data_IF_471206420958
#
_entry.id   IF_471206420958
#
_cell.length_a   1.000
_cell.length_b   1.000
_cell.length_c   1.000
_cell.angle_alpha   90.00
_cell.angle_beta   90.00
_cell.angle_gamma   90.00
#
_symmetry.space_group_name_H-M   'P 1'
#
loop_
_entity.id
_entity.type
_entity.pdbx_description
1 polymer ?
#
# COMPACT_ATOMS: atom_id res chain seq x y z
N UNK A 1 10.15 -3.85 51.76
CA UNK A 1 9.53 -3.78 50.04
C UNK A 1 10.44 -2.53 49.70
N UNK A 2 10.86 -2.63 48.71
CA UNK A 2 11.47 -1.15 48.11
C UNK A 2 10.74 -0.10 47.46
N UNK A 3 10.23 0.74 48.06
CA UNK A 3 9.49 2.00 47.13
C UNK A 3 10.09 2.14 45.84
N UNK A 4 9.50 1.71 44.47
CA UNK A 4 10.06 1.74 43.77
C UNK A 4 10.10 3.24 43.43
N UNK A 5 11.56 3.77 43.51
CA UNK A 5 12.00 5.29 43.05
C UNK A 5 10.87 5.64 41.21
N UNK A 6 10.11 6.69 41.54
CA UNK A 6 9.34 7.42 40.39
C UNK A 6 10.43 7.98 39.50
N UNK A 7 10.20 7.52 38.39
CA UNK A 7 11.38 7.85 37.22
C UNK A 7 11.32 9.70 37.21
N UNK A 8 12.20 10.64 37.27
CA UNK A 8 12.10 11.98 37.33
C UNK A 8 12.04 12.29 35.70
N UNK A 9 11.83 13.48 35.83
CA UNK A 9 11.70 13.92 34.31
C UNK A 9 12.82 14.65 33.53
N UNK A 10 13.19 14.57 34.12
CA UNK A 10 15.03 14.41 33.63
C UNK A 10 15.40 13.10 33.26
N UNK A 11 14.76 12.25 34.12
CA UNK A 11 15.19 10.42 33.43
C UNK A 11 14.35 10.27 32.41
N UNK A 12 12.84 10.48 31.99
CA UNK A 12 12.45 10.38 30.61
C UNK A 12 13.06 11.31 29.38
N UNK A 13 13.39 12.37 29.96
CA UNK A 13 13.82 13.39 28.93
C UNK A 13 15.43 12.41 28.47
N UNK A 14 15.76 11.87 29.13
CA UNK A 14 17.43 10.93 28.42
C UNK A 14 16.70 9.97 27.80
N UNK A 15 15.64 9.28 27.85
CA UNK A 15 14.85 8.16 27.05
C UNK A 15 14.68 8.76 25.60
N UNK A 16 13.95 9.86 25.68
CA UNK A 16 13.17 10.51 25.00
C UNK A 16 14.76 11.00 23.63
N UNK A 17 15.57 12.01 24.10
CA UNK A 17 16.73 12.16 23.39
C UNK A 17 17.41 10.94 22.58
N UNK A 18 17.81 9.89 23.52
CA UNK A 18 17.98 8.81 22.80
C UNK A 18 17.33 8.42 21.93
N UNK A 19 16.32 8.18 22.22
CA UNK A 19 15.11 8.04 20.66
C UNK A 19 15.09 8.40 19.94
N UNK A 20 15.54 9.62 19.83
CA UNK A 20 15.33 10.51 19.23
C UNK A 20 16.54 10.55 18.09
N UNK A 21 18.02 10.73 18.87
CA UNK A 21 19.28 10.55 18.11
C UNK A 21 19.35 8.80 17.45
N UNK A 22 18.41 7.79 17.94
CA UNK A 22 18.61 6.51 17.25
C UNK A 22 17.99 6.42 16.41
N UNK A 23 16.53 6.67 16.42
CA UNK A 23 15.76 6.99 15.43
C UNK A 23 15.38 7.69 14.23
N UNK A 24 16.02 9.17 14.41
CA UNK A 24 15.75 10.59 13.71
C UNK A 24 14.68 10.99 13.43
N UNK A 25 14.15 11.83 12.92
CA UNK A 25 12.82 12.81 12.78
C UNK A 25 12.40 12.36 11.70
N UNK A 26 13.18 11.90 10.46
CA UNK A 26 12.36 11.29 9.24
C UNK A 26 11.86 10.24 8.66
N UNK A 27 12.39 8.98 10.14
CA UNK A 27 12.11 8.10 9.66
C UNK A 27 10.82 6.87 9.45
N UNK A 28 9.59 7.90 9.50
CA UNK A 28 8.40 7.26 8.61
C UNK A 28 8.41 7.35 7.02
N UNK A 29 9.34 8.11 6.50
CA UNK A 29 9.47 8.28 5.45
C UNK A 29 10.64 6.85 4.65
N UNK A 30 11.71 7.10 5.43
CA UNK A 30 13.29 6.29 5.23
C UNK A 30 12.11 4.56 5.43
N UNK A 31 12.11 4.40 7.08
CA UNK A 31 11.59 2.81 6.97
C UNK A 31 10.52 2.64 5.49
N UNK A 32 9.20 3.20 5.56
CA UNK A 32 8.45 3.05 4.62
C UNK A 32 8.89 2.61 2.78
N UNK A 33 9.78 4.01 2.58
CA UNK A 33 10.34 3.64 1.58
C UNK A 33 11.69 2.45 1.04
N UNK A 34 12.62 1.93 2.49
CA UNK A 34 12.92 0.83 2.37
C UNK A 34 12.30 -0.79 2.52
N UNK A 35 10.85 -0.78 3.05
CA UNK A 35 10.16 -1.65 2.79
C UNK A 35 9.83 -1.85 1.71
N UNK A 36 8.91 -0.68 0.92
CA UNK A 36 9.32 -0.77 -0.14
C UNK A 36 10.13 -0.97 -1.16
N UNK A 37 11.08 -0.75 -1.22
CA UNK A 37 12.35 -1.80 -2.29
C UNK A 37 13.15 -2.86 -1.56
N UNK A 38 12.38 -3.20 -0.32
CA UNK A 38 13.27 -5.03 -0.04
C UNK A 38 11.68 -5.90 -0.21
N UNK A 39 10.59 -5.46 0.23
CA UNK A 39 9.62 -6.35 0.15
C UNK A 39 8.01 -5.69 -0.92
N UNK A 40 8.06 -5.07 -1.34
CA UNK A 40 6.74 -4.52 -2.00
C UNK A 40 7.07 -4.57 -3.12
N UNK A 41 8.50 -4.10 -3.79
CA UNK A 41 8.84 -4.00 -5.37
C UNK A 41 8.96 -5.17 -6.22
N UNK A 42 9.74 -5.82 -5.57
CA UNK A 42 10.17 -7.29 -5.46
C UNK A 42 8.78 -8.34 -6.10
N UNK A 43 7.58 -7.84 -4.84
CA UNK A 43 6.72 -8.73 -4.65
C UNK A 43 5.67 -8.33 -5.50
N UNK A 44 5.75 -7.20 -6.41
CA UNK A 44 4.74 -6.12 -7.36
C UNK A 44 5.13 -7.71 -9.17
N UNK A 45 6.54 -6.95 -8.89
CA UNK A 45 7.30 -7.37 -9.98
C UNK A 45 7.09 -9.08 -10.35
N UNK A 46 7.10 -9.92 -9.15
CA UNK A 46 6.64 -11.21 -9.24
C UNK A 46 5.44 -12.24 -9.18
N UNK A 47 4.48 -10.68 -9.44
CA UNK A 47 2.66 -10.88 -9.40
C UNK A 47 2.84 -10.97 -11.17
N UNK A 48 3.44 -9.91 -11.77
CA UNK A 48 3.55 -9.58 -13.23
C UNK A 48 4.72 -10.72 -13.77
N UNK A 49 4.95 -12.03 -13.45
CA UNK A 49 5.85 -12.59 -13.65
C UNK A 49 5.83 -13.13 -15.23
N UNK A 50 4.82 -14.17 -15.35
CA UNK A 50 4.60 -14.36 -16.64
C UNK A 50 3.70 -13.06 -17.91
N UNK A 51 4.04 -13.17 -18.77
CA UNK A 51 3.79 -12.16 -19.88
C UNK A 51 3.18 -13.25 -21.01
N UNK A 52 2.15 -13.39 -21.14
CA UNK A 52 1.72 -14.25 -22.48
C UNK A 52 1.84 -13.06 -23.71
N UNK A 53 2.78 -14.24 -24.40
CA UNK A 53 3.25 -12.93 -26.26
C UNK A 53 2.33 -14.01 -26.99
N UNK A 54 2.27 -15.46 -27.46
CA UNK A 54 1.40 -15.89 -28.08
C UNK A 54 0.96 -17.13 -27.35
N UNK A 55 0.03 -18.08 -27.91
CA UNK A 55 -0.40 -19.29 -27.21
C UNK A 55 0.94 -20.19 -26.68
N UNK A 56 2.04 -20.08 -27.50
CA UNK A 56 3.18 -21.04 -27.30
C UNK A 56 4.30 -20.50 -26.66
N UNK A 57 4.24 -19.06 -26.58
CA UNK A 57 5.65 -18.54 -26.33
C UNK A 57 5.21 -17.43 -25.43
N UNK A 58 5.84 -17.16 -23.78
CA UNK A 58 6.01 -16.86 -22.94
C UNK A 58 7.14 -15.55 -22.21
N UNK A 59 6.86 -14.92 -21.96
CA UNK A 59 8.15 -13.74 -21.54
C UNK A 59 7.98 -14.22 -19.92
N UNK A 60 9.51 -14.26 -19.11
CA UNK A 60 9.32 -15.02 -17.59
C UNK A 60 10.22 -13.79 -17.18
N UNK A 61 9.53 -12.99 -16.57
CA UNK A 61 10.79 -12.11 -15.72
C UNK A 61 11.00 -13.04 -14.32
N UNK A 62 12.43 -12.15 -14.16
CA UNK A 62 13.29 -13.03 -13.07
C UNK A 62 13.46 -12.08 -12.11
N UNK A 63 13.83 -12.09 -11.12
CA UNK A 63 14.66 -11.32 -10.25
C UNK A 63 15.13 -9.95 -10.15
N UNK A 64 14.20 -9.12 -10.08
CA UNK A 64 15.02 -7.78 -9.98
C UNK A 64 15.95 -7.40 -9.63
N UNK A 65 17.17 -6.55 -9.79
CA UNK A 65 17.78 -6.33 -9.16
C UNK A 65 18.34 -4.56 -9.67
N UNK A 66 18.75 -4.28 -8.43
CA UNK A 66 18.92 -2.10 -8.47
C UNK A 66 20.35 -2.55 -8.90
N UNK A 67 20.65 -1.12 -9.58
CA UNK A 67 21.91 -0.73 -9.55
C UNK A 67 22.42 -0.47 -8.18
N UNK A 68 23.77 -0.05 -8.68
CA UNK A 68 24.61 -0.38 -7.60
C UNK A 68 24.55 1.51 -6.74
N UNK A 69 24.60 2.27 -8.03
CA UNK A 69 24.61 3.56 -8.02
C UNK A 69 23.78 4.72 -8.45
N UNK A 70 23.34 5.82 -8.41
CA UNK A 70 22.23 6.48 -8.97
C UNK A 70 23.17 7.42 -10.26
N UNK A 71 22.57 7.00 -11.49
CA UNK A 71 23.18 7.63 -12.71
C UNK A 71 22.39 8.15 -13.64
N UNK A 72 22.99 8.48 -14.69
CA UNK A 72 22.34 9.66 -15.79
C UNK A 72 22.90 9.05 -17.00
N UNK A 73 22.06 8.80 -17.75
CA UNK A 73 22.83 9.26 -19.64
C UNK A 73 22.30 10.47 -19.95
N UNK A 74 23.60 10.52 -20.39
CA UNK A 74 24.28 12.00 -20.91
C UNK A 74 23.73 12.05 -22.55
N UNK A 75 23.89 13.12 -22.94
CA UNK A 75 23.13 13.18 -24.38
C UNK A 75 23.71 12.76 -25.73
N UNK A 76 25.12 11.71 -24.75
CA UNK A 76 26.26 11.33 -26.11
C UNK A 76 25.78 9.65 -25.62
N UNK A 77 25.03 9.70 -24.72
CA UNK A 77 24.65 7.87 -24.79
C UNK A 77 25.78 7.87 -23.41
N UNK A 78 26.85 8.19 -22.66
CA UNK A 78 27.43 7.78 -22.12
C UNK A 78 26.76 7.47 -20.54
N UNK A 79 27.09 7.13 -19.86
CA UNK A 79 26.35 6.56 -18.43
C UNK A 79 27.48 7.08 -17.42
N UNK A 80 26.80 8.11 -16.42
CA UNK A 80 27.86 8.68 -15.21
C UNK A 80 27.07 8.60 -14.03
N UNK A 81 28.00 8.52 -13.33
CA UNK A 81 27.46 8.73 -11.77
C UNK A 81 27.36 9.92 -11.16
N UNK A 82 25.88 10.07 -10.60
CA UNK A 82 25.26 11.73 -10.31
C UNK A 82 25.87 12.00 -8.67
N UNK A 83 25.79 12.70 -8.46
CA UNK A 83 25.88 13.83 -6.66
C UNK A 83 24.38 13.80 -6.39
N UNK A 84 23.93 13.74 -5.31
CA UNK A 84 22.20 14.79 -5.24
C UNK A 84 22.75 16.03 -5.31
N UNK A 85 23.92 16.86 -5.11
CA UNK A 85 24.50 18.17 -5.43
C UNK A 85 24.83 18.41 -7.11
N UNK A 86 25.00 17.62 -7.30
CA UNK A 86 24.93 17.55 -8.79
C UNK A 86 23.69 17.13 -9.99
N UNK A 87 22.80 16.38 -9.43
CA UNK A 87 21.30 16.90 -9.72
C UNK A 87 20.45 18.11 -9.51
N UNK A 88 20.55 18.60 -8.32
CA UNK A 88 20.05 19.90 -7.69
C UNK A 88 20.88 20.92 -8.98
N UNK A 89 21.58 20.90 -8.98
CA UNK A 89 22.16 22.27 -9.77
C UNK A 89 22.37 22.05 -11.12
N UNK A 90 22.08 20.63 -12.12
CA UNK A 90 21.83 20.62 -13.09
C UNK A 90 20.50 20.51 -13.72
N UNK A 91 19.66 20.74 -12.71
CA UNK A 91 18.15 20.34 -12.96
C UNK A 91 18.01 18.77 -13.18
N UNK A 92 18.65 17.91 -12.62
CA UNK A 92 18.48 16.41 -13.55
C UNK A 92 17.57 15.62 -11.94
N UNK A 93 17.22 14.65 -12.32
CA UNK A 93 16.67 13.81 -11.24
C UNK A 93 17.43 12.72 -10.82
N UNK A 94 17.64 12.44 -9.74
CA UNK A 94 18.50 11.65 -8.39
C UNK A 94 17.77 10.36 -9.05
N UNK A 95 18.35 8.97 -9.67
CA UNK A 95 17.51 7.70 -9.85
C UNK A 95 18.55 7.07 -9.99
N UNK A 96 18.06 5.97 -9.77
CA UNK A 96 19.20 4.54 -9.60
C UNK A 96 18.59 3.71 -10.34
N UNK A 97 18.99 2.85 -11.57
CA UNK A 97 18.31 1.87 -12.62
C UNK A 97 18.33 0.63 -11.91
N UNK A 98 16.77 0.23 -12.34
CA UNK A 98 16.42 -1.35 -12.06
C UNK A 98 16.46 -2.21 -13.10
N UNK A 99 16.96 -2.96 -13.25
CA UNK A 99 17.48 -4.41 -13.84
C UNK A 99 16.41 -5.49 -13.83
N UNK A 100 16.14 -6.34 -14.67
CA UNK A 100 15.69 -7.53 -14.39
C UNK A 100 16.30 -8.45 -15.35
N UNK A 101 15.80 -9.51 -15.14
CA UNK A 101 16.44 -11.05 -15.93
C UNK A 101 15.13 -11.13 -16.93
N UNK A 102 15.34 -11.45 -18.01
CA UNK A 102 14.01 -11.66 -19.16
C UNK A 102 14.41 -12.81 -19.53
N UNK A 103 13.79 -14.16 -19.38
CA UNK A 103 13.41 -15.41 -20.29
C UNK A 103 12.70 -15.79 -21.18
N UNK A 104 13.00 -15.51 -22.28
CA UNK A 104 11.92 -16.31 -23.06
C UNK A 104 11.90 -17.55 -23.65
N UNK A 105 10.74 -18.18 -23.39
CA UNK A 105 9.79 -19.51 -23.37
C UNK A 105 8.94 -19.89 -24.42
N UNK A 106 10.02 -20.52 -25.60
CA UNK A 106 8.61 -20.27 -26.95
C UNK A 106 9.45 -21.74 -27.94
N UNK A 107 10.67 -21.38 -28.38
CA UNK A 107 11.24 -22.34 -29.21
C UNK A 107 12.98 -22.59 -28.82
N UNK A 108 13.23 -23.39 -28.50
CA UNK A 108 14.73 -24.27 -29.12
C UNK A 108 15.83 -23.59 -28.30
N UNK A 109 15.81 -22.61 -27.85
CA UNK A 109 16.71 -21.28 -27.20
C UNK A 109 16.40 -20.17 -26.55
N UNK A 110 16.48 -21.31 -24.98
CA UNK A 110 16.24 -19.92 -23.69
C UNK A 110 17.05 -19.10 -23.87
N UNK A 111 16.87 -17.74 -24.05
CA UNK A 111 18.07 -16.83 -23.90
C UNK A 111 17.78 -15.81 -22.60
N UNK A 112 18.62 -16.09 -21.95
CA UNK A 112 18.27 -14.60 -20.78
C UNK A 112 19.15 -13.54 -21.39
N UNK A 113 18.33 -12.87 -21.10
CA UNK A 113 18.55 -10.89 -20.98
C UNK A 113 18.46 -10.16 -19.92
N UNK A 114 19.81 -9.41 -19.61
CA UNK A 114 19.30 -8.36 -18.23
C UNK A 114 18.70 -7.53 -19.28
N UNK A 115 17.32 -6.42 -19.11
CA UNK A 115 17.07 -5.31 -19.65
C UNK A 115 17.25 -4.42 -17.96
N UNK A 116 17.32 -3.25 -18.66
CA UNK A 116 16.45 -2.29 -18.09
C UNK A 116 15.14 -1.87 -17.92
N UNK A 117 14.58 -2.18 -16.65
CA UNK A 117 13.18 -2.19 -16.57
C UNK A 117 12.99 -0.88 -16.14
N UNK A 118 13.22 0.25 -15.61
CA UNK A 118 13.03 1.62 -14.93
C UNK A 118 14.34 2.11 -14.49
N UNK A 119 13.63 3.55 -14.50
CA UNK A 119 15.11 4.15 -13.35
C UNK A 119 14.04 4.49 -12.07
N UNK A 120 14.45 4.55 -10.92
CA UNK A 120 13.59 4.92 -10.00
C UNK A 120 14.38 5.71 -8.92
N UNK A 121 13.84 6.51 -9.01
CA UNK A 121 13.72 8.19 -8.05
C UNK A 121 14.37 7.34 -6.77
N UNK A 122 15.31 7.95 -6.31
CA UNK A 122 15.62 7.70 -4.97
C UNK A 122 16.08 8.39 -4.09
N UNK A 123 15.28 8.07 -2.93
CA UNK A 123 15.08 8.63 -1.72
C UNK A 123 15.97 9.01 -0.74
N UNK A 124 16.78 10.28 -0.69
CA UNK A 124 17.72 10.32 0.03
C UNK A 124 18.44 10.17 1.77
N UNK A 125 19.16 9.49 2.27
CA UNK A 125 19.31 8.71 2.93
C UNK A 125 18.78 7.23 3.19
N UNK A 126 18.24 6.99 2.24
CA UNK A 126 17.54 5.53 2.13
C UNK A 126 18.55 4.50 1.62
N UNK A 127 18.18 3.27 1.98
CA UNK A 127 19.21 1.95 2.12
C UNK A 127 19.57 1.94 0.61
N UNK A 128 19.42 2.22 -0.34
CA UNK A 128 19.91 2.20 -1.27
C UNK A 128 20.80 3.30 -1.74
N UNK A 129 20.49 4.44 -1.09
CA UNK A 129 20.99 5.93 -1.68
C UNK A 129 22.62 5.30 -1.01
N UNK A 130 23.67 5.70 -2.11
CA UNK A 130 24.94 5.60 -1.27
C UNK A 130 25.46 6.24 0.26
N UNK A 131 24.67 8.03 0.15
CA UNK A 131 24.94 8.76 1.17
C UNK A 131 24.22 8.03 2.60
N UNK A 132 23.69 7.12 2.64
CA UNK A 132 23.51 6.53 3.97
C UNK A 132 24.39 5.96 4.59
N UNK A 133 25.55 5.42 3.54
CA UNK A 133 26.91 4.53 4.28
C UNK A 133 27.96 5.08 4.43
N UNK A 134 27.98 6.79 3.84
CA UNK A 134 29.16 7.77 4.32
C UNK A 134 29.32 7.97 5.25
N UNK A 135 30.41 8.55 5.52
CA UNK A 135 31.14 9.25 7.20
C UNK A 135 30.49 10.72 6.85
N UNK A 136 30.53 11.36 7.87
CA UNK A 136 30.31 12.20 8.24
C UNK A 136 31.56 13.62 7.36
N UNK A 137 32.99 13.12 6.91
CA UNK A 137 33.68 13.69 6.59
C UNK A 137 33.78 13.52 5.10
N UNK A 138 33.20 12.12 4.49
CA UNK A 138 33.11 12.19 3.32
C UNK A 138 31.64 12.79 1.98
N UNK A 139 30.96 12.82 3.29
CA UNK A 139 29.40 13.72 3.10
C UNK A 139 30.30 15.25 2.70
N UNK A 140 31.02 15.74 3.46
CA UNK A 140 31.06 16.92 3.36
C UNK A 140 32.00 16.95 2.15
N UNK A 141 33.11 16.00 1.76
CA UNK A 141 33.50 15.86 0.32
C UNK A 141 33.11 16.30 -0.79
N UNK A 142 32.11 15.19 -0.79
CA UNK A 142 31.18 15.41 -2.10
C UNK A 142 30.10 16.81 -1.80
N UNK A 143 30.01 17.35 -1.00
CA UNK A 143 29.25 18.66 -0.68
C UNK A 143 27.84 18.92 -0.23
N UNK A 144 27.53 17.80 0.56
CA UNK A 144 26.60 17.02 1.07
C UNK A 144 26.86 18.05 2.93
N UNK A 145 25.64 18.03 3.52
CA UNK A 145 25.59 18.22 5.11
C UNK A 145 25.37 17.07 5.79
N UNK A 146 26.30 16.83 6.41
CA UNK A 146 25.89 15.61 7.68
C UNK A 146 24.71 15.37 8.24
N UNK A 147 24.17 17.05 8.48
CA UNK A 147 22.94 17.38 9.53
C UNK A 147 21.63 17.30 8.41
N UNK A 148 21.38 16.71 7.40
CA UNK A 148 20.37 16.97 6.42
C UNK A 148 19.86 15.59 6.56
N UNK A 149 18.64 15.64 7.44
CA UNK A 149 18.06 14.38 7.60
C UNK A 149 17.36 13.03 6.65
N UNK A 150 17.94 13.65 5.15
CA UNK A 150 17.31 12.95 4.25
C UNK A 150 15.62 13.40 4.10
N UNK A 151 15.44 12.35 3.56
CA UNK A 151 13.95 11.12 3.36
C UNK A 151 13.03 12.00 2.28
N UNK A 152 13.66 13.01 1.43
CA UNK A 152 13.14 13.56 0.13
C UNK A 152 13.63 13.11 -0.89
N UNK A 153 13.45 13.26 -1.91
CA UNK A 153 13.57 12.95 -3.21
C UNK A 153 14.47 14.34 -4.04
N UNK A 154 14.78 14.36 -5.19
CA UNK A 154 15.63 15.27 -6.09
C UNK A 154 15.09 14.98 -7.14
N UNK A 155 13.99 15.83 -7.75
CA UNK A 155 13.49 15.61 -9.31
C UNK A 155 13.54 16.65 -9.80
N UNK A 156 14.50 17.07 -10.96
CA UNK A 156 14.31 17.73 -11.69
C UNK A 156 15.03 19.15 -11.00
N UNK A 157 15.85 19.11 -10.44
CA UNK A 157 16.99 19.51 -9.55
C UNK A 157 15.69 20.27 -8.41
N UNK A 158 14.24 20.26 -8.37
CA UNK A 158 14.03 20.81 -7.07
C UNK A 158 13.71 19.51 -5.93
N UNK A 159 13.64 19.67 -4.91
CA UNK A 159 13.23 18.90 -3.93
C UNK A 159 12.35 18.91 -3.63
N UNK A 160 11.81 17.22 -3.58
CA UNK A 160 10.44 17.21 -2.93
C UNK A 160 9.90 15.80 -2.35
N UNK A 161 9.11 16.41 -1.05
CA UNK A 161 8.76 15.22 0.29
C UNK A 161 7.82 14.41 -0.03
N UNK A 162 7.21 13.83 0.29
CA UNK A 162 5.84 12.83 0.10
C UNK A 162 4.90 13.78 1.22
N UNK A 163 3.97 13.92 1.52
CA UNK A 163 3.35 14.17 2.43
C UNK A 163 2.73 13.15 2.97
N UNK A 164 2.41 12.78 3.96
CA UNK A 164 2.05 11.30 4.81
C UNK A 164 -0.03 12.10 4.28
N UNK A 165 -0.44 11.25 3.82
CA UNK A 165 -1.78 10.90 3.82
C UNK A 165 -2.49 10.50 4.88
N UNK A 166 -3.60 10.98 4.91
CA UNK A 166 -4.27 10.23 6.51
C UNK A 166 -5.76 9.74 5.60
N UNK A 167 -5.95 8.41 5.92
CA UNK A 167 -6.84 7.70 5.16
C UNK A 167 -7.73 7.14 6.19
N UNK A 168 -9.11 6.62 6.01
CA UNK A 168 -9.69 5.82 6.74
C UNK A 168 -9.15 4.38 6.60
N UNK A 169 -9.33 3.55 7.64
CA UNK A 169 -9.00 2.23 7.88
C UNK A 169 -9.42 0.86 6.92
N UNK A 170 -8.94 1.30 5.45
CA UNK A 170 -9.42 0.03 4.57
C UNK A 170 -9.77 -1.53 5.65
N UNK A 171 -10.54 -2.25 5.12
CA UNK A 171 -11.00 -3.35 5.34
C UNK A 171 -11.66 -3.52 6.68
N UNK A 172 -11.96 -2.67 6.78
CA UNK A 172 -12.58 -2.26 8.83
C UNK A 172 -14.13 -2.18 8.40
N UNK A 173 -15.52 -2.35 9.07
CA UNK A 173 -16.68 -1.89 9.14
C UNK A 173 -16.70 -1.33 10.16
N UNK A 174 -17.01 0.27 9.35
CA UNK A 174 -17.64 1.69 9.77
C UNK A 174 -18.84 1.49 9.91
N UNK A 175 -19.18 1.44 11.32
CA UNK A 175 -20.82 1.66 11.62
C UNK A 175 -21.07 3.01 12.16
N UNK A 176 -22.35 3.76 11.51
CA UNK A 176 -22.66 4.98 11.84
C UNK A 176 -24.16 5.08 11.44
N UNK A 177 -24.99 6.24 11.97
CA UNK A 177 -26.17 6.41 12.43
C UNK A 177 -27.19 6.94 10.97
N UNK A 178 -27.85 6.32 10.45
CA UNK A 178 -28.30 7.04 9.19
C UNK A 178 -29.04 8.50 9.06
N UNK A 179 -28.38 9.25 7.83
CA UNK A 179 -28.74 10.69 7.50
C UNK A 179 -30.12 11.11 7.74
N UNK A 180 -30.54 11.91 8.94
CA UNK A 180 -32.26 12.75 9.41
C UNK A 180 -32.61 12.76 7.49
N UNK A 181 -33.74 12.36 7.59
CA UNK A 181 -34.74 12.32 6.50
C UNK A 181 -34.91 11.37 5.04
N UNK A 182 -33.26 10.67 5.85
CA UNK A 182 -33.24 9.28 4.08
C UNK A 182 -34.11 8.10 4.60
N UNK A 183 -34.74 7.90 5.53
CA UNK A 183 -35.50 7.00 6.30
C UNK A 183 -34.42 5.67 6.16
N UNK A 184 -33.24 6.17 6.01
CA UNK A 184 -32.09 4.91 7.17
C UNK A 184 -32.14 5.17 8.21
N UNK A 185 -32.19 4.36 9.18
CA UNK A 185 -31.28 4.41 10.40
C UNK A 185 -30.33 4.11 11.05
N UNK A 186 -29.66 3.05 10.46
CA UNK A 186 -28.08 2.62 10.57
C UNK A 186 -27.91 2.48 8.82
N UNK A 187 -26.31 2.98 8.92
CA UNK A 187 -25.69 2.63 8.14
C UNK A 187 -24.14 1.82 8.16
N UNK A 188 -23.64 0.86 7.61
CA UNK A 188 -22.21 -0.17 7.77
C UNK A 188 -21.35 0.47 6.49
N UNK A 189 -20.27 0.84 6.44
CA UNK A 189 -19.17 0.82 5.66
C UNK A 189 -18.16 -0.04 5.63
N UNK A 190 -18.10 -0.54 4.94
CA UNK A 190 -16.73 -0.98 4.32
C UNK A 190 -15.80 -0.59 3.13
N UNK A 191 -14.67 -0.18 3.07
CA UNK A 191 -14.07 -0.01 2.18
C UNK A 191 -12.85 -0.69 1.85
N UNK A 192 -12.52 -1.87 0.98
CA UNK A 192 -12.42 -3.22 0.91
C UNK A 192 -11.24 -2.83 -0.04
N UNK A 193 -9.63 -2.70 0.58
CA UNK A 193 -8.74 -2.65 -0.57
C UNK A 193 -8.05 -4.06 -0.47
N UNK A 194 -7.24 -4.09 -2.03
CA UNK A 194 -7.05 -5.40 -2.62
C UNK A 194 -5.97 -5.25 -3.60
N UNK A 195 -4.45 -5.42 -3.72
CA UNK A 195 -4.06 -5.54 -4.70
C UNK A 195 -4.32 -4.15 -5.75
N UNK A 196 -3.86 -3.14 -5.46
CA UNK A 196 -4.38 -1.66 -6.09
C UNK A 196 -5.56 -1.50 -6.51
N UNK A 197 -6.67 -2.61 -6.05
CA UNK A 197 -8.09 -2.27 -5.93
C UNK A 197 -8.80 -1.73 -4.88
N UNK A 198 -9.58 -0.45 -4.80
CA UNK A 198 -10.23 -0.28 -3.79
C UNK A 198 -11.71 -0.53 -4.17
N UNK A 199 -12.81 -1.33 -3.60
CA UNK A 199 -14.42 -1.25 -3.60
C UNK A 199 -14.51 -1.03 -2.39
N UNK A 200 -15.82 -0.68 -2.56
CA UNK A 200 -16.44 0.12 -1.14
C UNK A 200 -17.99 -0.86 -1.20
N UNK A 201 -18.32 -1.36 -0.13
CA UNK A 201 -19.58 -1.38 0.12
C UNK A 201 -20.33 -1.10 1.14
N UNK A 202 -21.80 -0.71 0.96
CA UNK A 202 -22.36 -0.04 2.45
C UNK A 202 -23.30 -0.77 2.55
N UNK A 203 -24.06 -1.56 3.48
CA UNK A 203 -24.91 -1.79 4.33
C UNK A 203 -26.16 -1.03 4.79
N UNK A 204 -27.18 -0.67 4.33
CA UNK A 204 -28.15 0.27 4.88
C UNK A 204 -29.21 -0.13 5.32
N UNK A 205 -29.30 -0.35 6.91
CA UNK A 205 -30.80 -0.39 7.94
C UNK A 205 -32.04 0.44 7.17
N UNK A 206 -32.76 0.27 6.57
CA UNK A 206 -33.97 1.31 6.29
C UNK A 206 -34.97 1.27 7.91
N UNK A 207 -35.89 2.32 7.97
CA UNK A 207 -36.66 2.08 9.21
C UNK A 207 -37.94 0.46 9.00
N UNK A 208 -38.37 0.50 7.91
CA UNK A 208 -38.88 -0.82 7.83
C UNK A 208 -37.94 -2.02 7.73
N UNK A 209 -36.65 -2.44 8.95
CA UNK A 209 -36.42 -3.19 9.21
C UNK A 209 -35.40 -4.11 8.22
N UNK A 210 -35.34 -3.62 7.44
CA UNK A 210 -34.78 -4.06 6.22
C UNK A 210 -32.99 -3.97 5.94
N UNK A 211 -32.33 -4.78 5.55
CA UNK A 211 -31.23 -4.76 4.84
C UNK A 211 -30.98 -4.57 3.17
N UNK A 212 -29.94 -3.11 2.77
CA UNK A 212 -29.76 -2.98 1.58
C UNK A 212 -28.44 -3.38 1.89
N UNK A 213 -27.56 -3.91 0.87
CA UNK A 213 -26.26 -4.03 0.12
C UNK A 213 -26.39 -2.73 -1.05
N UNK A 214 -25.35 -2.06 -1.06
CA UNK A 214 -25.44 -0.98 -2.15
C UNK A 214 -24.26 -1.29 -2.67
N UNK A 215 -23.89 -1.79 -3.61
CA UNK A 215 -22.42 -2.00 -4.27
C UNK A 215 -22.45 -1.18 -5.64
N UNK A 216 -21.63 -0.45 -5.04
CA UNK A 216 -21.14 0.96 -6.81
C UNK A 216 -22.69 1.79 -7.28
N UNK A 217 -23.36 2.05 -6.42
CA UNK A 217 -24.85 2.47 -6.76
C UNK A 217 -26.06 1.86 -6.50
N UNK A 218 -25.96 0.33 -6.73
CA UNK A 218 -27.35 -0.65 -6.83
C UNK A 218 -27.04 -0.93 -5.82
N UNK A 219 -28.55 -0.87 -5.64
CA UNK A 219 -29.04 -1.44 -4.55
C UNK A 219 -29.73 -2.46 -4.15
N UNK A 220 -29.30 -3.97 -3.52
CA UNK A 220 -30.25 -4.98 -3.61
C UNK A 220 -30.48 -5.14 -2.03
N UNK A 221 -31.62 -6.00 -1.90
CA UNK A 221 -31.96 -6.91 -0.27
C UNK A 221 -30.42 -7.64 -0.41
N UNK A 222 -30.03 -7.40 1.30
CA UNK A 222 -28.61 -8.43 1.65
C UNK A 222 -29.22 -10.00 1.88
N UNK A 223 -29.89 -10.48 1.45
CA UNK A 223 -30.75 -11.25 2.31
C UNK A 223 -30.28 -12.36 0.39
N UNK A 224 -30.99 -11.47 -0.85
CA UNK A 224 -30.87 -11.98 -2.31
C UNK A 224 -28.88 -12.01 -2.58
N UNK A 225 -28.55 -10.92 -1.90
CA UNK A 225 -26.86 -11.18 -2.17
C UNK A 225 -26.31 -11.88 -1.78
N UNK A 226 -26.41 -12.70 -0.13
CA UNK A 226 -26.04 -13.61 0.14
C UNK A 226 -26.55 -14.81 -0.72
N UNK A 227 -27.77 -15.19 -0.78
CA UNK A 227 -28.51 -16.30 -1.74
C UNK A 227 -27.22 -16.45 -2.85
N UNK A 228 -27.12 -14.94 -3.48
CA UNK A 228 -25.89 -14.93 -4.61
C UNK A 228 -24.94 -15.62 -4.62
N UNK A 229 -24.20 -15.46 -3.27
CA UNK A 229 -23.33 -15.93 -2.65
C UNK A 229 -23.01 -17.45 -2.13
N UNK A 230 -24.32 -17.84 -2.11
CA UNK A 230 -24.16 -19.40 -2.15
C UNK A 230 -24.86 -20.10 -0.68
N UNK A 231 -25.43 -19.06 0.13
CA UNK A 231 -25.89 -18.97 1.60
C UNK A 231 -26.87 -19.23 1.57
N UNK A 232 -27.27 -20.38 1.85
CA UNK A 232 -29.06 -20.87 1.81
C UNK A 232 -29.89 -20.65 3.39
N UNK A 233 -31.21 -20.11 3.46
CA UNK A 233 -32.08 -19.27 4.35
C UNK A 233 -31.74 -20.25 5.82
N UNK A 234 -31.65 -21.32 6.10
CA UNK A 234 -31.32 -21.52 7.29
C UNK A 234 -30.09 -20.94 8.05
N UNK A 235 -29.11 -21.25 6.93
CA UNK A 235 -27.63 -20.78 7.11
C UNK A 235 -27.07 -19.52 7.31
N UNK A 236 -28.21 -18.70 6.70
CA UNK A 236 -27.84 -16.79 6.91
C UNK A 236 -28.06 -16.42 8.21
N UNK A 237 -28.75 -17.00 9.17
CA UNK A 237 -28.94 -16.82 10.41
C UNK A 237 -27.86 -17.10 11.07
N UNK A 238 -27.34 -18.06 11.07
CA UNK A 238 -26.46 -18.62 11.99
C UNK A 238 -24.92 -17.81 11.48
N UNK A 239 -24.89 -17.44 9.93
CA UNK A 239 -23.90 -16.63 9.33
C UNK A 239 -23.75 -15.50 10.07
N UNK A 240 -24.72 -14.64 10.32
CA UNK A 240 -25.04 -13.45 10.83
C UNK A 240 -24.60 -13.09 12.32
N UNK A 241 -25.48 -14.57 12.89
CA UNK A 241 -25.28 -14.42 14.44
C UNK A 241 -25.62 -15.75 14.81
N UNK A 242 -25.32 -15.90 16.23
CA UNK A 242 -25.92 -17.50 17.05
C UNK A 242 -26.92 -16.91 17.76
N UNK A 243 -27.33 -15.85 17.86
CA UNK A 243 -28.18 -15.18 19.09
C UNK A 243 -29.46 -15.36 18.33
N UNK A 244 -30.10 -15.87 19.09
CA UNK A 244 -31.89 -15.69 18.49
C UNK A 244 -32.43 -14.07 18.57
N UNK A 245 -31.70 -13.31 19.32
CA UNK A 245 -32.39 -12.02 19.37
C UNK A 245 -32.42 -10.82 18.10
N UNK A 246 -30.98 -11.60 17.47
CA UNK A 246 -30.59 -10.83 16.23
C UNK A 246 -31.19 -11.65 15.21
N UNK A 247 -31.85 -13.07 15.50
CA UNK A 247 -32.58 -13.49 14.09
C UNK A 247 -33.61 -12.82 14.16
N UNK A 248 -34.35 -12.38 14.83
CA UNK A 248 -35.48 -11.26 15.10
C UNK A 248 -35.57 -10.35 13.88
N UNK A 249 -34.23 -9.89 14.05
CA UNK A 249 -34.17 -8.42 13.67
C UNK A 249 -34.02 -8.89 11.98
N UNK A 250 -33.61 -9.80 12.17
CA UNK A 250 -33.25 -10.29 10.19
C UNK A 250 -34.96 -10.93 9.35
N UNK A 251 -35.67 -10.86 10.04
CA UNK A 251 -36.86 -11.89 9.35
C UNK A 251 -37.25 -10.70 8.52
N UNK A 252 -37.69 -9.86 8.58
CA UNK A 252 -38.06 -9.08 7.59
C UNK A 252 -37.54 -8.66 6.45
N UNK A 253 -36.37 -8.81 6.25
CA UNK A 253 -35.54 -9.10 5.49
C UNK A 253 -35.20 -10.77 4.42
N UNK A 254 -35.67 -11.61 4.95
CA UNK A 254 -36.20 -12.56 4.89
C UNK A 254 -37.34 -12.69 4.06
N UNK A 255 -38.19 -12.23 4.82
CA UNK A 255 -39.47 -12.08 4.14
C UNK A 255 -39.74 -11.14 2.51
N UNK A 256 -38.82 -10.33 2.58
CA UNK A 256 -38.81 -9.10 1.42
C UNK A 256 -37.83 -10.06 0.28
N UNK A 257 -36.59 -11.14 0.97
CA UNK A 257 -36.12 -12.44 -0.42
C UNK A 257 -37.29 -12.97 -1.23
N UNK A 258 -38.44 -13.60 0.14
CA UNK A 258 -39.18 -14.30 -0.46
C UNK A 258 -40.10 -14.01 -1.68
N UNK A 259 -40.27 -12.72 -1.60
CA UNK A 259 -41.06 -11.96 -2.61
C UNK A 259 -40.75 -12.09 -3.94
N UNK A 260 -39.43 -12.01 -4.09
CA UNK A 260 -38.60 -11.80 -5.05
C UNK A 260 -37.72 -12.95 -5.66
N UNK A 261 -38.13 -13.85 -4.53
CA UNK A 261 -37.17 -15.38 -5.12
C UNK A 261 -38.30 -15.85 -4.42
N UNK A 262 -39.17 -16.87 -4.97
CA UNK A 262 -40.27 -17.64 -4.35
C UNK A 262 -39.91 -19.26 -3.74
N UNK A 263 -38.66 -19.93 -4.55
CA UNK A 263 -37.76 -20.55 -4.09
C UNK A 263 -36.59 -20.17 -3.79
N UNK A 264 -36.54 -20.23 -2.49
CA UNK A 264 -34.96 -19.93 -1.66
C UNK A 264 -34.51 -21.08 -1.55
N UNK A 265 -34.26 -22.36 -2.43
CA UNK A 265 -33.54 -23.26 -2.86
C UNK A 265 -32.35 -23.08 -3.49
#
# INVERSE_FOLDING_TARGET
>A
MSSAEILTIEDLWVITRKYLEEKGLVRQHLDSYNRFIRETLPAIISEFREIPITENTKLIIEKPRIGPKPQWVDIDGTTSYKTPLECRIRNLTYMIPVYVTVRLEGEITTREVELKLMDLPVMLRSDIDPLSKMTPEELIEIGEDPRDPGGYFIINGSERVLVAQEDLASNTIIVDYGQEGTGITHTAKVISAARGRRSQLIIDLKKDGIFYANLQGHKIPAVILMIALGVYTPEIFYAVSPDPAIHHELIPSVVQAEQILPRLE
#
